data_IF_228899884291
#
_entry.id   IF_228899884291
#
_cell.length_a   1.000
_cell.length_b   1.000
_cell.length_c   1.000
_cell.angle_alpha   90.00
_cell.angle_beta   90.00
_cell.angle_gamma   90.00
#
_symmetry.space_group_name_H-M   'P 1'
#
loop_
_entity.id
_entity.type
_entity.pdbx_description
1 polymer ?
#
# COMPACT_ATOMS: atom_id res chain seq x y z
N UNK A 1 -19.65 -2.95 0.94
CA UNK A 1 -18.21 -2.87 0.25
C UNK A 1 -17.55 -3.47 1.31
N UNK A 2 -16.81 -4.77 0.75
CA UNK A 2 -16.05 -5.94 1.47
C UNK A 2 -14.47 -5.36 0.40
N UNK A 3 -13.23 -4.91 1.35
CA UNK A 3 -12.48 -5.28 1.03
C UNK A 3 -11.19 -5.86 1.84
N UNK A 4 -9.93 -6.70 1.36
CA UNK A 4 -9.02 -7.36 1.80
C UNK A 4 -7.99 -6.65 1.61
N UNK A 5 -6.55 -7.14 2.77
CA UNK A 5 -4.94 -6.63 2.49
C UNK A 5 -5.05 -7.93 1.57
N UNK A 6 -4.26 -6.78 0.43
CA UNK A 6 -4.16 -7.87 -1.09
C UNK A 6 -2.89 -9.24 -0.62
N UNK A 7 -2.08 -9.17 0.34
CA UNK A 7 -1.46 -10.48 0.87
C UNK A 7 -2.22 -11.05 1.45
N UNK A 8 -2.69 -12.65 0.96
CA UNK A 8 -3.49 -13.40 2.18
C UNK A 8 -2.44 -14.63 1.90
N UNK A 9 -0.98 -14.29 2.15
CA UNK A 9 -0.32 -15.64 2.30
C UNK A 9 0.32 -16.83 1.60
N UNK A 10 -0.06 -16.63 0.33
CA UNK A 10 0.41 -17.84 -0.60
C UNK A 10 1.16 -17.13 -2.31
N UNK A 11 2.07 -17.44 -1.93
CA UNK A 11 3.38 -17.07 -3.29
C UNK A 11 2.31 -17.50 -4.84
N UNK A 12 1.81 -16.43 -5.26
CA UNK A 12 0.97 -16.06 -6.38
C UNK A 12 1.37 -14.48 -6.57
N UNK A 13 1.53 -14.74 -8.37
CA UNK A 13 1.96 -13.95 -8.96
C UNK A 13 0.70 -12.47 -8.47
N UNK A 14 1.24 -10.91 -8.29
CA UNK A 14 0.48 -9.96 -8.14
C UNK A 14 -0.97 -9.87 -9.44
N UNK A 15 -0.75 -10.51 -10.20
CA UNK A 15 -2.05 -10.57 -11.43
C UNK A 15 -2.88 -11.47 -10.88
N UNK A 16 -2.27 -12.93 -10.64
CA UNK A 16 -3.74 -13.70 -10.27
C UNK A 16 -3.94 -13.40 -8.40
N UNK A 17 -3.31 -13.10 -8.28
CA UNK A 17 -3.65 -12.45 -6.50
C UNK A 17 -5.21 -11.37 -6.87
N UNK A 18 -5.57 -10.60 -7.83
CA UNK A 18 -5.79 -9.77 -7.92
C UNK A 18 -7.47 -10.75 -8.21
N UNK A 19 -7.23 -11.56 -9.36
CA UNK A 19 -8.02 -12.16 -10.33
C UNK A 19 -8.78 -13.42 -8.86
N UNK A 20 -7.71 -13.95 -8.15
CA UNK A 20 -8.06 -14.64 -6.67
C UNK A 20 -9.72 -13.89 -5.78
N UNK A 21 -8.88 -12.40 -5.55
CA UNK A 21 -9.35 -11.85 -4.82
C UNK A 21 -10.87 -11.52 -5.14
N UNK A 22 -11.50 -11.08 -6.26
CA UNK A 22 -12.23 -10.89 -6.93
C UNK A 22 -13.31 -11.69 -6.80
N UNK A 23 -12.87 -13.37 -7.27
CA UNK A 23 -13.60 -14.32 -7.41
C UNK A 23 -14.11 -15.15 -5.96
N UNK A 24 -13.30 -14.26 -4.92
CA UNK A 24 -13.53 -14.65 -3.98
C UNK A 24 -14.82 -13.95 -3.37
N UNK A 25 -15.14 -12.81 -4.04
CA UNK A 25 -16.29 -11.96 -3.67
C UNK A 25 -15.97 -10.68 -2.80
N UNK A 26 -14.76 -10.09 -3.22
CA UNK A 26 -14.19 -8.79 -2.12
C UNK A 26 -14.22 -8.02 -3.32
N UNK A 27 -14.94 -6.46 -2.82
CA UNK A 27 -14.73 -5.66 -3.80
C UNK A 27 -13.67 -5.04 -4.10
N UNK A 28 -12.79 -5.23 -3.30
CA UNK A 28 -11.99 -4.15 -3.19
C UNK A 28 -10.56 -4.58 -2.45
N UNK A 29 -9.16 -3.42 -2.26
CA UNK A 29 -8.12 -4.18 -2.14
C UNK A 29 -7.35 -2.77 -1.18
N UNK A 30 -6.60 -3.50 -0.02
CA UNK A 30 -5.58 -2.75 0.75
C UNK A 30 -3.94 -2.80 0.23
N UNK A 31 -3.63 -1.77 -0.01
CA UNK A 31 -2.25 -2.10 -0.96
C UNK A 31 -0.54 -2.09 0.00
N UNK A 32 0.00 -2.50 -0.33
CA UNK A 32 1.60 -2.35 0.83
C UNK A 32 2.19 -1.26 -0.41
N UNK A 33 2.53 -0.35 0.00
CA UNK A 33 2.87 1.14 -0.48
C UNK A 33 4.59 0.95 -0.22
N UNK A 34 5.53 -0.05 -0.71
CA UNK A 34 6.85 0.31 -1.13
C UNK A 34 7.59 -1.02 -1.58
N UNK A 35 8.45 -1.08 -1.69
CA UNK A 35 9.47 -2.44 -2.24
C UNK A 35 10.08 -3.40 -1.31
N UNK A 36 9.36 -2.86 0.41
CA UNK A 36 9.43 -3.84 1.62
C UNK A 36 8.76 -5.02 1.56
N UNK A 37 9.21 -6.21 1.88
CA UNK A 37 8.58 -7.38 2.24
C UNK A 37 8.16 -8.13 0.91
N UNK A 38 9.17 -8.05 0.06
CA UNK A 38 8.97 -8.69 -1.47
C UNK A 38 8.25 -8.24 -2.15
N UNK A 39 7.64 -6.96 -2.17
CA UNK A 39 6.62 -6.39 -2.84
C UNK A 39 7.53 -6.03 -4.07
N UNK A 40 8.60 -5.50 -4.36
CA UNK A 40 9.43 -5.14 -5.80
C UNK A 40 8.87 -3.69 -5.71
N UNK A 41 10.10 -2.85 -6.47
CA UNK A 41 10.38 -1.61 -6.75
C UNK A 41 8.96 -1.21 -7.65
N UNK A 42 8.30 -1.81 -7.91
CA UNK A 42 7.46 -1.77 -9.25
C UNK A 42 5.75 -1.89 -8.39
N UNK A 43 5.83 -1.67 -6.79
CA UNK A 43 5.19 -2.02 -6.36
C UNK A 43 3.47 -1.19 -7.00
N UNK A 44 3.66 0.40 -7.22
CA UNK A 44 2.69 0.78 -7.93
C UNK A 44 1.85 0.38 -8.91
N UNK A 45 2.43 -0.49 -10.16
CA UNK A 45 1.67 -1.60 -10.73
C UNK A 45 0.54 -1.94 -10.57
N UNK A 46 0.37 -2.30 -8.87
CA UNK A 46 -0.41 -2.86 -8.63
C UNK A 46 -1.89 -2.25 -8.73
N UNK A 47 -1.64 -0.70 -8.60
CA UNK A 47 -2.96 0.17 -8.90
C UNK A 47 -3.73 -0.76 -10.38
N UNK A 48 -3.09 -0.61 -11.36
CA UNK A 48 -3.58 -0.57 -12.38
C UNK A 48 -3.90 -2.27 -12.62
N UNK A 49 -3.23 -2.95 -11.42
CA UNK A 49 -3.28 -4.62 -11.59
C UNK A 49 -4.82 -4.95 -10.97
N UNK A 50 -4.87 -4.68 -10.41
CA UNK A 50 -6.03 -4.04 -9.00
C UNK A 50 -7.60 -3.50 -10.07
N UNK A 51 -7.46 -2.55 -10.55
CA UNK A 51 -8.20 -2.16 -11.55
C UNK A 51 -9.00 -2.71 -12.52
N UNK A 52 -7.47 -3.50 -13.15
CA UNK A 52 -8.27 -4.78 -14.29
C UNK A 52 -8.22 -5.62 -13.89
N UNK A 53 -8.87 -6.00 -12.49
CA UNK A 53 -9.56 -6.96 -11.88
C UNK A 53 -10.87 -6.63 -11.82
N UNK A 54 -11.15 -5.33 -11.53
CA UNK A 54 -12.57 -5.20 -11.06
C UNK A 54 -12.73 -4.68 -9.63
N UNK A 55 -11.48 -4.57 -9.45
CA UNK A 55 -11.29 -4.06 -7.62
C UNK A 55 -11.25 -2.73 -7.35
N UNK A 56 -11.68 -2.17 -6.43
CA UNK A 56 -11.06 -0.63 -5.60
C UNK A 56 -10.34 -1.45 -4.73
N UNK A 57 -9.55 0.07 -4.82
CA UNK A 57 -8.31 0.26 -4.19
C UNK A 57 -8.93 1.53 -2.58
N UNK A 58 -8.88 0.82 -1.25
CA UNK A 58 -9.61 1.37 -0.40
C UNK A 58 -8.52 2.33 0.32
N UNK A 59 -7.38 1.78 0.40
CA UNK A 59 -6.50 2.44 0.96
C UNK A 59 -4.75 1.54 0.63
N UNK A 60 -3.81 2.71 0.87
CA UNK A 60 -3.03 2.25 0.81
C UNK A 60 -2.25 2.31 2.70
N UNK A 61 -1.08 0.84 2.72
CA UNK A 61 -0.67 0.66 3.99
C UNK A 61 0.83 1.45 3.56
N UNK A 62 1.34 2.45 4.18
CA UNK A 62 2.53 3.17 3.75
C UNK A 62 3.51 2.20 5.09
N UNK A 63 4.87 2.54 4.32
CA UNK A 63 5.92 2.11 5.02
C UNK A 63 5.80 2.13 6.42
N UNK A 64 6.08 0.94 6.87
CA UNK A 64 6.42 1.05 8.79
C UNK A 64 7.43 0.81 9.48
N UNK A 65 8.82 0.74 8.62
CA UNK A 65 10.11 0.76 8.72
C UNK A 65 9.97 2.15 9.14
N UNK A 66 10.93 2.32 10.57
CA UNK A 66 11.55 3.91 11.03
C UNK A 66 10.19 4.34 11.59
N UNK A 67 9.16 4.44 11.63
CA UNK A 67 8.00 4.79 12.33
C UNK A 67 8.15 5.82 13.32
N UNK A 68 9.04 5.32 14.00
CA UNK A 68 9.80 6.33 15.45
C UNK A 68 10.62 7.24 15.16
N UNK A 69 10.99 7.47 14.45
CA UNK A 69 12.01 8.37 13.32
C UNK A 69 11.34 9.41 13.15
N UNK A 70 9.68 9.75 12.92
CA UNK A 70 9.11 11.00 12.28
C UNK A 70 9.47 12.09 13.22
N UNK A 71 9.40 12.16 14.61
CA UNK A 71 9.46 13.03 15.49
C UNK A 71 10.91 13.67 15.74
N UNK A 72 12.12 12.97 15.21
CA UNK A 72 13.28 13.62 15.44
C UNK A 72 13.45 14.73 14.48
N UNK A 73 14.27 15.75 14.80
CA UNK A 73 15.10 16.79 14.80
C UNK A 73 16.14 16.42 13.68
N UNK A 74 16.24 15.49 12.82
CA UNK A 74 17.49 15.06 11.86
C UNK A 74 17.02 14.89 11.10
N UNK A 75 18.18 13.71 9.54
CA UNK A 75 18.01 13.77 8.33
C UNK A 75 16.78 12.57 8.40
N UNK A 76 17.01 11.66 9.30
CA UNK A 76 16.21 10.60 9.37
C UNK A 76 14.80 10.67 9.69
N UNK A 77 14.60 12.10 10.54
CA UNK A 77 13.17 12.51 10.80
C UNK A 77 12.45 12.86 8.96
N UNK A 78 13.00 13.92 8.49
CA UNK A 78 13.07 14.68 7.12
C UNK A 78 12.73 13.23 5.84
N UNK A 79 13.70 12.46 6.03
CA UNK A 79 13.64 11.35 4.87
C UNK A 79 12.32 10.91 4.68
N UNK A 80 11.97 10.31 6.43
CA UNK A 80 10.44 9.69 6.37
C UNK A 80 9.38 10.68 6.59
N UNK A 81 9.71 12.02 6.71
CA UNK A 81 8.44 13.00 6.25
C UNK A 81 8.67 12.89 5.05
N UNK A 82 9.08 13.00 3.68
CA UNK A 82 9.13 13.06 2.21
C UNK A 82 8.56 11.84 2.15
N UNK A 83 9.06 10.64 2.53
CA UNK A 83 8.30 9.12 1.96
C UNK A 83 7.31 9.63 2.52
N UNK A 84 6.23 9.83 3.44
CA UNK A 84 4.76 9.75 3.50
C UNK A 84 4.02 11.19 3.09
N UNK A 85 4.70 12.56 2.64
CA UNK A 85 4.43 13.30 1.44
C UNK A 85 4.51 12.77 0.38
N UNK A 86 5.54 11.76 -0.03
CA UNK A 86 5.20 11.00 -1.34
C UNK A 86 4.23 10.24 -1.57
N UNK A 87 3.57 9.44 -0.17
CA UNK A 87 2.63 8.04 -0.20
C UNK A 87 0.89 9.44 -0.30
N UNK A 88 1.10 10.66 0.35
CA UNK A 88 -0.08 11.38 -0.20
C UNK A 88 -0.53 11.82 -1.57
N UNK A 89 0.97 12.65 -2.38
CA UNK A 89 1.13 12.69 -3.90
C UNK A 89 0.37 11.19 -4.33
N UNK A 90 0.96 10.36 -4.26
CA UNK A 90 0.38 9.22 -4.68
C UNK A 90 -0.91 8.72 -4.34
N UNK A 91 -1.65 8.78 -3.23
CA UNK A 91 -2.99 8.67 -3.65
C UNK A 91 -3.85 9.73 -4.20
N UNK A 92 -3.33 11.30 -4.45
CA UNK A 92 -4.02 12.19 -5.40
C UNK A 92 -3.46 11.28 -6.42
N UNK A 93 -2.33 11.41 -7.15
CA UNK A 93 -2.25 10.70 -8.90
C UNK A 93 -2.69 9.56 -8.70
N UNK A 94 -2.99 8.49 -7.97
CA UNK A 94 -4.00 7.03 -7.91
C UNK A 94 -5.60 7.37 -7.64
N UNK A 95 -6.42 8.24 -7.05
CA UNK A 95 -7.68 8.97 -6.81
C UNK A 95 -7.23 7.51 -5.65
N UNK A 96 -6.67 7.11 -4.76
CA UNK A 96 -6.66 6.69 -3.42
C UNK A 96 -7.06 7.15 -2.58
N UNK A 97 -8.37 7.10 -1.52
CA UNK A 97 -8.88 7.92 -1.23
C UNK A 97 -8.40 8.02 0.52
N UNK A 98 -7.31 7.10 0.88
CA UNK A 98 -6.65 7.05 2.39
C UNK A 98 -5.40 6.34 1.96
N UNK A 99 -4.72 7.05 2.93
CA UNK A 99 -2.91 6.36 3.24
C UNK A 99 -3.09 5.68 4.69
N UNK A 100 -3.19 4.77 5.32
CA UNK A 100 -2.80 4.08 7.00
C UNK A 100 -1.40 4.05 6.76
N UNK A 101 -0.99 4.92 8.31
CA UNK A 101 -0.16 5.09 8.73
C UNK A 101 0.02 4.67 10.12
N UNK A 102 1.25 3.80 10.70
CA UNK A 102 1.60 2.76 11.50
C UNK A 102 2.00 4.32 12.62
N UNK A 103 1.67 3.97 14.01
CA UNK A 103 2.39 4.99 15.11
C UNK A 103 3.48 3.98 15.48
N UNK A 104 4.48 4.61 16.32
CA UNK A 104 5.51 4.08 16.71
C UNK A 104 5.13 3.38 17.80
N UNK A 105 5.74 2.06 17.71
CA UNK A 105 5.49 0.51 18.48
C UNK A 105 5.96 0.75 19.65
N UNK A 106 6.47 2.53 20.36
CA UNK A 106 6.93 2.22 21.64
C UNK A 106 6.05 4.20 22.13
#
# INVERSE_FOLDING_TARGET
MLCIYDWFGYNVSVKERYILIKKAGFDGVLLWWSDGFGRGADYQEGVELARKAGLFIENIHTPVQNQDKLSLDNLDGIDLLHCYLQCIKDCAEFEIPTMVVHLPDN
#
